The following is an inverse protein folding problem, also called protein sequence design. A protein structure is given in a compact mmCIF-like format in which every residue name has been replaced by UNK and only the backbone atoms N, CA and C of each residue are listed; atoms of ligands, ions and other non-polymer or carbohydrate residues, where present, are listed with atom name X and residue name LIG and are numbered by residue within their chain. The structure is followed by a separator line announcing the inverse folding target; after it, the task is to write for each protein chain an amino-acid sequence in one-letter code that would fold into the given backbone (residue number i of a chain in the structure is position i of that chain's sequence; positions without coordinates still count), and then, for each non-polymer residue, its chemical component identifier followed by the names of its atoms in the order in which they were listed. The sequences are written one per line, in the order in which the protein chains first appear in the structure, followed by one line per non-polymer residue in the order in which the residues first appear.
data_IF_094460608479
#
_entry.id   IF_094460608479
#
_cell.length_a   1.000
_cell.length_b   1.000
_cell.length_c   1.000
_cell.angle_alpha   90.00
_cell.angle_beta   90.00
_cell.angle_gamma   90.00
#
_symmetry.space_group_name_H-M   'P 1'
#
loop_
_entity.id
_entity.type
_entity.pdbx_description
1 polymer ?
#
# COMPACT_ATOMS: atom_id res chain seq x y z
N UNK A 1 -4.01 61.44 -57.47
CA UNK A 1 -3.63 61.68 -56.01
C UNK A 1 -4.34 60.46 -55.62
N UNK A 2 -3.98 59.19 -55.54
CA UNK A 2 -5.07 58.27 -54.59
C UNK A 2 -4.90 57.80 -53.59
N UNK A 3 -5.33 57.87 -52.67
CA UNK A 3 -5.16 58.24 -51.18
C UNK A 3 -5.73 56.35 -50.95
N UNK A 4 -4.25 56.26 -50.53
CA UNK A 4 -3.66 54.65 -50.13
C UNK A 4 -4.34 54.11 -48.49
N UNK A 5 -5.37 54.19 -47.98
CA UNK A 5 -5.61 54.20 -46.94
C UNK A 5 -5.20 52.84 -45.96
N UNK A 6 -4.69 52.62 -44.68
CA UNK A 6 -3.97 51.58 -44.35
C UNK A 6 -4.93 50.78 -43.53
N UNK A 7 -6.11 50.42 -43.87
CA UNK A 7 -6.94 49.10 -43.28
C UNK A 7 -6.23 47.49 -43.24
N UNK A 8 -5.09 47.60 -43.59
CA UNK A 8 -4.30 46.09 -43.57
C UNK A 8 -3.71 45.61 -42.52
N UNK A 9 -3.17 46.52 -42.13
CA UNK A 9 -2.22 46.69 -40.39
C UNK A 9 -2.65 45.80 -39.33
N UNK A 10 -4.15 46.50 -39.37
CA UNK A 10 -4.68 46.83 -37.66
C UNK A 10 -5.67 45.31 -37.76
N UNK A 11 -5.61 44.87 -38.97
CA UNK A 11 -6.56 43.12 -39.06
C UNK A 11 -5.21 42.23 -38.75
N UNK A 12 -4.00 42.29 -39.18
CA UNK A 12 -3.24 41.43 -39.36
C UNK A 12 -2.67 41.15 -37.16
N UNK A 13 -2.24 42.38 -37.35
CA UNK A 13 -1.99 42.39 -35.71
C UNK A 13 -2.97 41.89 -34.68
N UNK A 14 -3.73 42.33 -34.97
CA UNK A 14 -5.41 42.16 -34.37
C UNK A 14 -5.55 40.39 -34.30
N UNK A 15 -5.36 39.69 -35.60
CA UNK A 15 -5.29 38.00 -35.40
C UNK A 15 -4.27 37.25 -34.88
N UNK A 16 -3.02 38.07 -35.11
CA UNK A 16 -1.70 37.71 -34.50
C UNK A 16 -1.98 37.68 -32.69
N UNK A 17 -2.70 38.62 -32.39
CA UNK A 17 -2.55 38.99 -30.84
C UNK A 17 -3.64 38.03 -30.55
N UNK A 18 -4.74 37.28 -31.32
CA UNK A 18 -5.93 36.20 -30.86
C UNK A 18 -4.66 34.90 -30.91
N UNK A 19 -4.29 34.98 -31.84
CA UNK A 19 -3.75 33.59 -32.38
C UNK A 19 -2.68 33.37 -30.58
N UNK A 20 -1.56 34.57 -30.19
CA UNK A 20 -1.45 34.34 -29.44
C UNK A 20 -1.61 33.78 -28.05
N UNK A 21 -3.38 34.71 -27.81
CA UNK A 21 -3.33 34.50 -26.66
C UNK A 21 -4.35 32.74 -26.30
N UNK A 22 -5.30 32.45 -27.59
CA UNK A 22 -4.96 30.93 -27.95
C UNK A 22 -4.25 30.20 -27.68
N UNK A 23 -2.98 30.67 -27.76
CA UNK A 23 -1.75 29.76 -27.59
C UNK A 23 -1.70 29.25 -26.10
N UNK A 24 -1.36 30.67 -25.59
CA UNK A 24 -0.95 30.90 -24.03
C UNK A 24 -2.45 30.48 -23.36
N UNK A 25 -3.30 30.32 -23.24
CA UNK A 25 -4.56 29.96 -23.25
C UNK A 25 -4.51 28.53 -22.76
N UNK A 26 -4.30 27.75 -23.71
CA UNK A 26 -4.50 26.55 -24.30
C UNK A 26 -2.81 25.52 -23.37
N UNK A 27 -1.54 26.36 -24.13
CA UNK A 27 -0.76 25.48 -22.38
C UNK A 27 -1.24 25.86 -21.50
N UNK A 28 -1.70 26.79 -20.47
CA UNK A 28 -2.20 27.10 -19.19
C UNK A 28 -3.29 25.97 -18.90
N UNK A 29 -4.12 25.64 -19.72
CA UNK A 29 -4.84 24.68 -19.34
C UNK A 29 -4.13 23.51 -19.57
N UNK A 30 -3.75 23.06 -20.51
CA UNK A 30 -2.76 21.61 -20.66
C UNK A 30 -2.50 21.56 -19.70
N UNK A 31 -1.28 22.62 -18.94
CA UNK A 31 -0.24 22.64 -17.87
C UNK A 31 -1.24 22.32 -16.36
N UNK A 32 -3.04 22.96 -16.25
CA UNK A 32 -3.17 22.71 -15.21
C UNK A 32 -3.93 21.33 -14.98
N UNK A 33 -4.36 21.02 -16.29
CA UNK A 33 -4.82 19.49 -16.64
C UNK A 33 -3.85 18.51 -15.96
N UNK A 34 -2.36 18.60 -16.79
CA UNK A 34 -1.20 18.04 -16.01
C UNK A 34 -1.00 17.79 -14.76
N UNK A 35 -1.16 19.22 -14.06
CA UNK A 35 -0.80 19.59 -12.40
C UNK A 35 -2.20 18.51 -11.56
N UNK A 36 -3.20 18.71 -12.45
CA UNK A 36 -4.55 17.92 -11.54
C UNK A 36 -4.46 16.01 -11.58
N UNK A 37 -4.05 15.96 -12.77
CA UNK A 37 -4.14 14.34 -13.23
C UNK A 37 -2.90 13.79 -12.45
N UNK A 38 -1.75 14.77 -12.45
CA UNK A 38 -0.19 14.21 -11.48
C UNK A 38 -0.79 14.41 -9.70
N UNK A 39 -0.94 15.43 -9.66
CA UNK A 39 -1.61 15.60 -8.35
C UNK A 39 -2.40 14.06 -7.78
N UNK A 40 -3.75 13.88 -8.61
CA UNK A 40 -4.86 13.18 -8.42
C UNK A 40 -3.58 11.19 -8.62
N UNK A 41 -2.71 11.51 -9.37
CA UNK A 41 -1.94 9.96 -9.13
C UNK A 41 -1.24 9.71 -8.47
N UNK A 42 -0.64 10.77 -7.96
CA UNK A 42 0.07 11.32 -6.30
C UNK A 42 -0.71 10.41 -5.00
N UNK A 43 -1.63 11.27 -5.25
CA UNK A 43 -2.94 10.79 -3.96
C UNK A 43 -3.31 9.41 -4.14
N UNK A 44 -3.65 9.45 -5.03
CA UNK A 44 -4.22 7.57 -5.10
C UNK A 44 -3.15 6.59 -5.05
N UNK A 45 -1.92 6.81 -5.54
CA UNK A 45 -1.10 5.57 -5.82
C UNK A 45 0.13 5.50 -4.88
N UNK A 46 0.70 7.41 -4.28
CA UNK A 46 1.88 7.16 -3.52
C UNK A 46 1.51 6.62 -1.80
N UNK A 47 2.50 5.54 -1.60
CA UNK A 47 2.24 5.59 0.04
C UNK A 47 2.43 6.46 1.14
N UNK A 48 3.03 7.41 0.50
CA UNK A 48 3.62 8.82 2.05
C UNK A 48 2.43 9.37 1.45
N UNK A 49 1.66 9.38 0.72
CA UNK A 49 0.30 10.91 0.43
C UNK A 49 -0.78 10.38 1.53
N UNK A 50 -1.08 11.53 1.95
CA UNK A 50 -2.48 11.88 3.41
C UNK A 50 -3.44 12.52 2.40
N UNK A 51 -3.51 12.69 1.13
CA UNK A 51 -4.30 13.92 0.85
C UNK A 51 -5.78 13.43 0.75
N UNK A 52 -5.87 12.17 0.69
CA UNK A 52 -7.76 11.19 0.50
C UNK A 52 -8.13 11.44 1.37
N UNK A 53 -6.79 11.33 2.76
CA UNK A 53 -7.04 10.89 3.90
C UNK A 53 -6.09 10.42 5.09
N UNK A 54 -5.94 10.30 6.19
CA UNK A 54 -5.28 9.43 7.03
C UNK A 54 -4.53 8.15 6.71
N UNK A 55 -3.74 7.68 7.02
CA UNK A 55 -3.15 5.92 7.05
C UNK A 55 -2.16 5.87 7.42
N UNK A 56 -2.38 4.38 8.30
CA UNK A 56 -1.35 3.92 8.64
C UNK A 56 -0.41 3.84 8.60
N UNK A 57 0.74 4.53 8.46
CA UNK A 57 2.39 4.25 7.59
C UNK A 57 3.47 3.65 8.59
N UNK A 58 4.29 4.57 9.80
CA UNK A 58 4.75 4.09 10.36
C UNK A 58 4.94 5.44 11.96
N UNK A 59 5.06 4.94 12.89
CA UNK A 59 5.49 5.99 13.92
C UNK A 59 6.72 6.81 13.88
N UNK A 60 6.99 7.91 14.94
CA UNK A 60 8.45 7.89 14.97
C UNK A 60 9.34 7.13 15.99
N UNK A 61 9.30 5.74 15.76
CA UNK A 61 9.81 4.63 16.45
C UNK A 61 11.10 3.97 15.86
N UNK A 62 12.80 4.66 15.77
CA UNK A 62 13.01 3.99 14.54
C UNK A 62 13.95 3.13 15.13
N UNK A 63 13.64 2.29 16.26
CA UNK A 63 13.88 1.03 16.33
C UNK A 63 12.82 -0.21 16.60
N UNK A 64 11.84 0.73 15.43
CA UNK A 64 10.83 -0.28 15.68
C UNK A 64 10.99 -0.95 14.19
N UNK A 65 10.45 -2.16 13.90
CA UNK A 65 9.91 -2.63 12.23
C UNK A 65 8.97 -3.87 12.24
N UNK A 66 8.06 -3.56 12.17
CA UNK A 66 6.54 -4.59 11.36
C UNK A 66 7.05 -5.02 10.20
N UNK A 67 7.13 -6.20 10.04
CA UNK A 67 7.02 -6.94 8.79
C UNK A 67 5.30 -7.30 8.38
N UNK A 68 5.64 -6.89 7.25
CA UNK A 68 3.84 -7.40 6.88
C UNK A 68 4.22 -8.11 5.27
N UNK A 69 3.27 -8.97 5.16
CA UNK A 69 2.88 -9.99 4.01
C UNK A 69 1.66 -9.24 3.39
N UNK A 70 1.32 -9.53 2.06
CA UNK A 70 0.45 -9.37 1.05
C UNK A 70 0.36 -10.37 0.17
N UNK A 71 -1.35 -10.21 -0.59
CA UNK A 71 -1.32 -11.52 -1.24
C UNK A 71 -1.44 -12.88 -0.90
N UNK A 72 -1.46 -13.30 0.59
CA UNK A 72 -1.48 -14.73 1.08
C UNK A 72 -2.99 -14.94 1.17
N UNK A 73 -3.57 -16.02 1.52
CA UNK A 73 -2.54 -17.27 2.26
C UNK A 73 -2.04 -17.90 0.41
N UNK A 74 -0.93 -18.13 0.82
CA UNK A 74 -0.57 -19.41 0.07
C UNK A 74 -0.22 -20.29 0.01
N UNK A 75 -0.75 -21.68 -0.54
CA UNK A 75 -0.72 -22.72 -0.01
C UNK A 75 0.63 -24.12 0.19
N UNK A 76 1.59 -22.82 -0.58
CA UNK A 76 3.19 -23.52 -0.52
C UNK A 76 3.99 -22.89 0.43
N UNK A 77 3.50 -21.69 0.51
CA UNK A 77 5.14 -20.57 0.74
C UNK A 77 4.43 -19.96 2.63
N UNK A 78 3.18 -19.60 2.40
CA UNK A 78 2.57 -19.18 3.85
C UNK A 78 2.84 -20.23 4.94
N UNK A 79 3.14 -21.36 5.22
CA UNK A 79 3.45 -22.94 6.23
C UNK A 79 4.83 -22.29 6.29
N UNK A 80 5.68 -22.39 5.09
CA UNK A 80 7.35 -22.09 5.33
C UNK A 80 7.69 -21.06 6.31
N UNK A 81 6.97 -19.96 5.68
CA UNK A 81 7.15 -18.59 6.71
C UNK A 81 6.73 -18.79 7.63
N UNK A 82 5.65 -18.64 8.06
CA UNK A 82 5.02 -19.61 9.42
C UNK A 82 6.09 -20.35 10.32
N UNK A 83 6.34 -21.31 10.16
CA UNK A 83 7.97 -21.67 10.36
C UNK A 83 8.97 -21.42 10.51
N UNK A 84 9.65 -20.18 10.22
CA UNK A 84 10.68 -19.60 10.15
C UNK A 84 10.18 -18.39 11.12
N UNK A 85 8.88 -17.34 10.94
CA UNK A 85 8.89 -16.39 11.86
C UNK A 85 8.68 -16.88 13.76
N UNK A 86 7.77 -18.58 13.61
CA UNK A 86 7.97 -19.29 14.93
C UNK A 86 9.37 -19.25 15.14
N UNK A 87 10.46 -20.29 14.44
CA UNK A 87 11.81 -20.03 15.26
C UNK A 87 12.76 -18.52 15.44
N UNK A 88 12.16 -17.56 14.83
CA UNK A 88 12.63 -16.29 15.15
C UNK A 88 12.38 -15.61 16.12
N UNK A 89 11.18 -16.26 16.67
CA UNK A 89 10.20 -15.74 17.27
C UNK A 89 9.52 -14.47 17.15
N UNK A 90 9.68 -13.88 16.32
CA UNK A 90 8.57 -12.80 15.15
C UNK A 90 7.54 -12.81 14.76
N UNK A 91 6.82 -11.69 15.46
CA UNK A 91 5.18 -11.84 14.65
C UNK A 91 4.89 -11.25 13.69
N UNK A 92 4.11 -10.90 12.54
CA UNK A 92 3.96 -10.24 11.17
C UNK A 92 2.53 -10.10 11.28
N UNK A 93 1.91 -9.17 10.18
CA UNK A 93 0.90 -8.94 9.53
C UNK A 93 0.42 -9.40 8.46
N UNK A 94 0.03 -10.46 8.13
CA UNK A 94 -0.92 -10.98 6.96
C UNK A 94 -2.12 -10.45 6.28
N UNK A 95 -1.94 -9.34 5.41
CA UNK A 95 -2.85 -9.09 4.39
C UNK A 95 -3.73 -9.99 3.72
N UNK A 96 -4.92 -10.64 3.65
CA UNK A 96 -5.04 -11.59 2.95
C UNK A 96 -6.03 -11.39 1.94
N UNK A 97 -5.91 -11.75 0.75
CA UNK A 97 -6.98 -11.85 -0.44
C UNK A 97 -7.85 -12.96 0.02
N UNK A 98 -9.57 -12.40 -0.22
CA UNK A 98 -10.22 -12.91 0.65
C UNK A 98 -10.94 -14.53 0.24
N UNK A 99 -10.52 -14.44 -1.40
CA UNK A 99 -10.91 -15.64 -1.86
C UNK A 99 -9.87 -16.91 -1.60
N UNK A 100 -8.43 -16.49 -1.57
CA UNK A 100 -7.53 -17.61 -1.31
C UNK A 100 -7.81 -17.52 0.31
N UNK A 101 -8.17 -16.85 1.73
CA UNK A 101 -8.44 -16.87 2.51
C UNK A 101 -9.95 -17.61 2.62
N UNK A 102 -10.65 -17.81 1.71
CA UNK A 102 -11.69 -18.69 1.61
C UNK A 102 -11.56 -20.50 1.22
N UNK A 103 -10.39 -20.26 0.46
CA UNK A 103 -9.66 -21.47 -0.32
C UNK A 103 -8.65 -22.26 1.03
N UNK A 104 -8.33 -21.63 1.99
CA UNK A 104 -7.19 -21.68 2.61
C UNK A 104 -8.00 -21.80 3.99
N UNK A 105 -8.89 -22.33 4.58
CA UNK A 105 -9.24 -21.77 5.77
C UNK A 105 -8.63 -22.25 7.07
N UNK A 106 -7.68 -23.65 6.68
CA UNK A 106 -6.84 -24.18 7.84
C UNK A 106 -5.60 -23.22 8.25
N UNK A 107 -4.86 -22.73 7.02
CA UNK A 107 -3.65 -21.81 6.94
C UNK A 107 -4.44 -20.49 7.68
N UNK A 108 -5.12 -20.05 7.55
CA UNK A 108 -5.75 -18.71 7.87
C UNK A 108 -6.08 -18.54 9.57
N UNK A 109 -6.64 -20.26 10.07
CA UNK A 109 -6.61 -20.18 11.48
C UNK A 109 -4.71 -20.67 12.03
N UNK A 110 -4.35 -21.42 11.22
CA UNK A 110 -2.64 -21.41 11.90
C UNK A 110 -1.75 -19.95 11.87
N UNK A 111 -1.64 -18.92 11.39
CA UNK A 111 -2.09 -17.64 11.02
C UNK A 111 -2.12 -16.63 12.53
N UNK A 112 -3.64 -16.32 12.62
CA UNK A 112 -4.27 -16.34 13.73
C UNK A 112 -3.82 -17.19 15.33
N UNK A 113 -4.17 -18.50 15.08
CA UNK A 113 -3.19 -19.28 16.34
C UNK A 113 -1.66 -18.91 16.73
N UNK A 114 -1.34 -18.65 15.72
CA UNK A 114 0.34 -18.67 15.86
C UNK A 114 0.65 -16.88 16.60
N UNK A 115 -0.54 -16.45 16.35
CA UNK A 115 -0.35 -14.92 17.30
C UNK A 115 0.01 -13.49 16.10
N UNK A 116 -0.16 -14.18 14.86
CA UNK A 116 -0.31 -12.98 14.01
C UNK A 116 -1.14 -12.37 13.68
N UNK A 117 -1.07 -10.98 12.88
CA UNK A 117 -2.08 -10.06 12.58
C UNK A 117 -2.82 -10.62 11.53
N UNK A 118 -4.03 -10.48 11.08
CA UNK A 118 -4.36 -10.71 9.72
C UNK A 118 -5.17 -9.54 9.26
N UNK A 119 -5.10 -8.69 8.22
CA UNK A 119 -5.44 -7.69 7.72
C UNK A 119 -6.44 -8.27 6.56
N UNK A 120 -7.14 -7.18 6.07
CA UNK A 120 -8.30 -7.35 4.90
C UNK A 120 -7.63 -6.62 3.40
N UNK A 121 -7.24 -7.96 2.42
CA UNK A 121 -6.39 -7.04 1.35
C UNK A 121 -7.53 -7.36 0.35
N UNK A 122 -8.69 -6.92 -0.11
CA UNK A 122 -9.77 -7.09 -0.35
C UNK A 122 -10.11 -8.33 -0.98
N UNK A 123 -11.02 -8.73 -1.57
CA UNK A 123 -11.71 -10.54 -2.44
C UNK A 123 -11.23 -10.72 -2.85
N UNK A 124 -11.12 -9.75 -4.17
CA UNK A 124 -10.38 -10.18 -5.60
C UNK A 124 -9.23 -9.38 -6.26
N UNK A 125 -8.66 -8.65 -5.11
CA UNK A 125 -7.07 -8.04 -5.54
C UNK A 125 -7.61 -6.75 -6.77
N UNK A 126 -8.74 -6.16 -7.20
CA UNK A 126 -8.54 -5.69 -8.35
C UNK A 126 -7.67 -4.18 -7.67
N UNK A 127 -7.75 -3.34 -8.54
CA UNK A 127 -7.28 -1.83 -8.42
C UNK A 127 -8.72 -0.90 -8.09
N UNK A 128 -8.57 -0.58 -6.90
CA UNK A 128 -9.81 -0.41 -5.87
C UNK A 128 -10.06 1.41 -6.64
N UNK A 129 -8.96 2.07 -6.55
CA UNK A 129 -9.33 2.87 -7.37
C UNK A 129 -9.65 3.89 -8.64
N UNK A 130 -10.18 2.71 -9.15
CA UNK A 130 -10.80 2.74 -10.86
C UNK A 130 -12.27 1.33 -10.40
N UNK A 131 -12.67 1.38 -9.15
CA UNK A 131 -13.41 0.07 -8.65
C UNK A 131 -14.96 0.76 -8.48
N UNK A 132 -15.83 0.43 -8.95
CA UNK A 132 -17.12 1.36 -8.68
C UNK A 132 -17.56 1.18 -6.95
N UNK A 133 -17.57 2.04 -6.15
CA UNK A 133 -18.25 2.49 -4.67
C UNK A 133 -18.96 0.82 -4.42
N UNK A 134 -19.90 0.48 -4.60
CA UNK A 134 -20.86 -0.62 -4.07
C UNK A 134 -19.60 -2.38 -4.35
N UNK A 135 -18.92 -1.94 -5.27
CA UNK A 135 -17.78 -3.22 -5.67
C UNK A 135 -16.79 -3.18 -4.25
N UNK A 136 -16.50 -1.55 -4.03
CA UNK A 136 -15.37 -1.62 -3.03
C UNK A 136 -15.93 -2.28 -1.74
N UNK A 137 -17.73 -1.63 -1.05
CA UNK A 137 -17.70 -2.63 -0.10
C UNK A 137 -17.88 -4.01 0.13
N UNK A 138 -18.75 -4.23 -1.21
CA UNK A 138 -18.93 -6.04 -1.24
C UNK A 138 -17.20 -6.75 -0.94
N UNK A 139 -16.43 -6.14 -1.95
CA UNK A 139 -15.10 -6.65 -1.55
C UNK A 139 -14.38 -6.88 -0.41
N UNK A 140 -14.38 -5.65 0.55
CA UNK A 140 -14.53 -5.28 1.33
C UNK A 140 -15.06 -6.44 2.63
N UNK A 141 -16.19 -6.34 2.51
CA UNK A 141 -16.83 -6.91 3.81
C UNK A 141 -16.62 -8.20 3.32
N UNK A 142 -17.08 -9.31 2.20
CA UNK A 142 -17.28 -10.22 1.94
C UNK A 142 -15.47 -10.86 2.40
N UNK A 143 -14.56 -10.12 2.16
CA UNK A 143 -12.94 -10.59 2.98
C UNK A 143 -13.43 -10.46 4.04
N UNK A 144 -13.49 -9.75 5.02
CA UNK A 144 -13.22 -9.08 6.40
C UNK A 144 -14.60 -10.60 7.01
N UNK A 145 -15.49 -10.70 6.97
CA UNK A 145 -16.11 -11.44 7.56
C UNK A 145 -16.03 -13.12 7.15
N UNK A 146 -15.39 -13.62 6.12
CA UNK A 146 -14.80 -14.58 5.40
C UNK A 146 -13.50 -15.15 6.80
N UNK A 147 -12.67 -13.87 6.74
CA UNK A 147 -11.55 -14.11 7.93
C UNK A 147 -12.38 -13.93 9.30
N UNK A 148 -12.95 -13.20 9.39
CA UNK A 148 -13.63 -12.98 10.94
C UNK A 148 -14.89 -14.67 11.34
N UNK A 149 -15.42 -15.50 9.88
CA UNK A 149 -16.00 -16.59 10.67
C UNK A 149 -14.77 -17.31 10.63
N UNK A 150 -13.77 -17.75 10.23
CA UNK A 150 -12.33 -18.76 9.60
C UNK A 150 -12.13 -18.56 11.65
N UNK A 151 -11.72 -17.41 11.83
CA UNK A 151 -10.38 -17.28 13.24
C UNK A 151 -11.11 -16.14 14.31
N UNK A 152 -12.87 -16.32 13.95
CA UNK A 152 -13.36 -15.47 15.70
C UNK A 152 -13.05 -14.26 15.98
N UNK A 153 -11.93 -13.77 14.92
CA UNK A 153 -11.41 -12.09 15.58
C UNK A 153 -11.67 -11.06 14.51
N UNK A 154 -12.07 -9.89 14.89
CA UNK A 154 -12.50 -8.50 13.85
C UNK A 154 -11.21 -8.52 13.05
N UNK A 155 -11.53 -8.45 11.69
CA UNK A 155 -10.50 -7.70 11.24
C UNK A 155 -10.09 -6.15 11.40
N UNK A 156 -9.08 -5.69 12.01
CA UNK A 156 -8.67 -3.82 12.42
C UNK A 156 -7.75 -3.58 11.47
N UNK A 157 -7.58 -4.03 9.99
CA UNK A 157 -6.60 -3.56 9.25
C UNK A 157 -6.48 -4.13 7.50
N UNK A 158 -6.77 -2.52 6.75
CA UNK A 158 -6.85 -3.03 5.26
C UNK A 158 -5.85 -2.40 4.62
N UNK A 159 -5.22 -3.13 3.89
CA UNK A 159 -4.53 -3.00 2.84
C UNK A 159 -4.94 -2.45 1.06
N UNK A 160 -4.89 -1.44 0.61
CA UNK A 160 -5.56 -1.23 -0.91
C UNK A 160 -4.63 -2.20 -1.53
N UNK A 161 -5.02 -3.19 -2.54
CA UNK A 161 -4.43 -3.77 -3.24
C UNK A 161 -3.61 -2.54 -4.58
N UNK A 162 -2.49 -2.79 -5.01
CA UNK A 162 -0.87 -1.89 -5.04
C UNK A 162 -1.25 -0.79 -4.69
N UNK A 163 -1.57 -0.75 -3.19
CA UNK A 163 -1.76 0.91 -3.06
C UNK A 163 -2.78 1.87 -3.25
N UNK A 164 -3.45 1.10 -4.30
CA UNK A 164 -4.63 2.20 -5.12
C UNK A 164 -5.50 2.64 -4.37
N UNK A 165 -6.07 4.10 -3.88
CA UNK A 165 -7.03 4.25 -2.94
C UNK A 165 -7.58 5.75 -3.80
N UNK A 166 -8.36 5.77 -3.59
CA UNK A 166 -9.48 6.99 -3.28
C UNK A 166 -10.28 7.58 -2.04
N UNK A 167 -11.08 8.37 -1.75
CA UNK A 167 -11.75 9.42 -0.48
C UNK A 167 -12.62 7.50 -0.23
N UNK A 168 -13.73 7.58 -1.02
CA UNK A 168 -14.50 6.32 -0.72
C UNK A 168 -13.72 5.00 -0.43
N UNK A 169 -12.42 4.40 -1.33
CA UNK A 169 -12.08 3.63 -0.97
C UNK A 169 -11.56 3.44 0.95
N UNK A 170 -10.83 4.31 1.23
CA UNK A 170 -10.71 5.08 2.57
C UNK A 170 -11.98 5.07 3.40
N UNK A 171 -13.30 5.41 3.26
CA UNK A 171 -14.31 5.29 4.12
C UNK A 171 -15.08 4.05 4.31
N UNK A 172 -14.81 3.49 2.70
CA UNK A 172 -15.58 2.13 3.19
C UNK A 172 -14.72 0.65 3.68
N UNK A 173 -13.38 1.23 4.09
CA UNK A 173 -12.82 0.78 5.46
C UNK A 173 -12.79 1.05 6.65
N UNK A 174 -12.84 2.20 6.75
CA UNK A 174 -13.57 3.06 8.05
C UNK A 174 -14.71 2.44 8.63
N UNK A 175 -15.78 2.37 7.46
CA UNK A 175 -16.90 2.60 8.12
C UNK A 175 -17.32 1.15 8.35
N UNK A 176 -16.51 -0.24 8.11
CA UNK A 176 -16.03 -1.76 8.62
C UNK A 176 -15.03 -1.42 9.87
N UNK A 177 -14.79 -0.16 10.58
CA UNK A 177 -14.05 0.06 11.98
C UNK A 177 -12.41 -0.57 11.40
N UNK A 178 -12.02 -0.72 10.21
CA UNK A 178 -11.05 -0.99 9.89
C UNK A 178 -9.69 0.17 9.96
N UNK A 179 -8.67 0.48 9.51
CA UNK A 179 -7.63 1.33 9.83
C UNK A 179 -6.98 0.78 8.42
N UNK A 180 -6.90 1.70 7.36
CA UNK A 180 -6.14 1.82 6.35
C UNK A 180 -4.87 2.06 6.21
N UNK A 181 -3.83 1.24 6.14
CA UNK A 181 -2.32 0.58 5.98
C UNK A 181 -1.53 0.62 4.94
N UNK A 182 -0.89 2.14 4.74
CA UNK A 182 0.22 1.96 3.49
C UNK A 182 1.72 1.30 4.61
N UNK A 183 2.96 1.62 3.19
CA UNK A 183 3.97 0.82 4.06
C UNK A 183 5.36 2.32 3.50
N UNK A 184 6.60 2.09 4.44
CA UNK A 184 7.69 2.90 3.84
C UNK A 184 8.73 2.70 3.34
N UNK A 185 8.42 0.72 3.25
CA UNK A 185 9.55 0.13 3.12
C UNK A 185 9.10 -0.81 1.96
N UNK A 186 9.77 -0.73 1.33
CA UNK A 186 9.13 -2.09 -0.37
C UNK A 186 10.14 -2.48 -1.35
N UNK A 187 10.29 -3.23 -1.71
CA UNK A 187 10.65 -3.96 -3.59
C UNK A 187 10.03 -4.40 -3.87
N UNK A 188 10.55 -4.88 -5.25
CA UNK A 188 9.79 -5.41 -6.45
C UNK A 188 10.01 -7.05 -6.05
N UNK A 189 10.20 -7.50 -4.54
CA UNK A 189 10.28 -8.92 -4.10
C UNK A 189 9.32 -9.82 -4.54
N UNK A 190 8.12 -9.73 -5.71
CA UNK A 190 7.81 -10.68 -6.33
C UNK A 190 8.57 -11.17 -7.59
N UNK A 191 9.17 -10.30 -8.25
CA UNK A 191 9.85 -9.94 -9.09
C UNK A 191 11.24 -10.62 -9.28
N UNK A 192 12.15 -10.23 -8.35
CA UNK A 192 13.10 -10.32 -7.87
C UNK A 192 13.48 -12.18 -7.51
N UNK A 193 14.14 -12.63 -8.59
CA UNK A 193 14.76 -14.06 -7.92
C UNK A 193 15.82 -14.03 -6.79
N UNK A 194 16.45 -13.09 -6.28
CA UNK A 194 17.62 -13.01 -5.88
C UNK A 194 16.87 -13.02 -4.95
N UNK A 195 16.91 -13.53 -2.77
CA UNK A 195 16.91 -13.09 -1.66
C UNK A 195 17.95 -12.24 -1.35
N UNK A 196 18.67 -11.95 -1.46
CA UNK A 196 19.97 -11.19 -1.52
C UNK A 196 19.74 -9.80 -1.68
N UNK A 197 19.23 -9.58 -2.96
CA UNK A 197 19.53 -8.73 -3.94
C UNK A 197 17.85 -8.05 -3.19
N UNK A 198 17.31 -8.73 -2.75
CA UNK A 198 15.73 -8.10 -2.30
C UNK A 198 15.88 -7.67 -0.76
N UNK A 199 16.96 -8.75 -0.03
CA UNK A 199 16.96 -8.35 1.28
C UNK A 199 18.08 -6.60 1.59
N UNK A 200 19.34 -6.72 0.63
CA UNK A 200 20.10 -5.40 0.74
C UNK A 200 19.36 -4.30 0.18
N UNK A 201 18.04 -4.15 -1.21
CA UNK A 201 17.52 -2.96 -0.94
C UNK A 201 16.73 -3.26 -0.18
N UNK A 202 15.81 -3.92 0.46
CA UNK A 202 14.98 -3.51 1.97
C UNK A 202 15.93 -2.67 3.14
N UNK A 203 17.10 -3.26 3.26
CA UNK A 203 17.82 -2.86 4.55
C UNK A 203 17.89 -1.33 4.21
N UNK A 204 18.47 -0.55 2.74
CA UNK A 204 18.93 0.17 2.55
C UNK A 204 17.61 1.35 2.37
N UNK A 205 16.26 0.98 2.68
CA UNK A 205 15.01 1.44 2.64
C UNK A 205 14.93 1.65 4.08
N UNK A 206 15.07 0.44 4.87
CA UNK A 206 14.92 0.87 6.02
C UNK A 206 15.77 1.58 6.80
N UNK A 207 17.16 1.06 6.67
CA UNK A 207 18.29 2.53 7.37
C UNK A 207 17.80 3.71 6.97
N UNK A 208 17.13 4.42 5.70
CA UNK A 208 16.69 5.54 5.34
C UNK A 208 15.88 5.83 5.82
N UNK A 209 14.76 5.22 6.22
CA UNK A 209 13.67 5.85 7.07
C UNK A 209 14.05 5.89 9.04
N UNK A 210 14.75 4.66 9.17
CA UNK A 210 14.82 4.50 10.89
C UNK A 210 15.94 6.11 10.98
N UNK A 211 16.86 6.57 10.24
CA UNK A 211 17.93 7.39 10.61
C UNK A 211 16.93 8.77 10.07
N UNK A 212 15.48 9.10 9.68
CA UNK A 212 15.07 9.84 9.43
C UNK A 212 13.91 9.86 10.97
N UNK A 213 14.31 8.80 11.75
CA UNK A 213 13.77 8.87 13.44
C UNK A 213 12.25 8.17 12.82
N UNK A 214 11.95 7.63 12.33
CA UNK A 214 10.38 6.56 12.06
C UNK A 214 10.95 5.08 12.33
N UNK A 215 9.72 4.38 12.57
CA UNK A 215 9.96 3.29 12.28
C UNK A 215 9.81 2.62 10.66
N UNK A 216 10.04 1.19 10.79
CA UNK A 216 10.01 0.87 9.28
C UNK A 216 8.47 0.15 9.29
N UNK A 217 8.20 -0.02 8.23
CA UNK A 217 6.70 -0.87 7.87
C UNK A 217 7.03 -1.51 6.41
N UNK A 218 7.31 -2.61 6.60
CA UNK A 218 8.48 -3.39 5.38
C UNK A 218 7.30 -4.33 4.94
N UNK A 219 7.01 -4.16 3.14
CA UNK A 219 6.03 -5.28 2.36
C UNK A 219 6.71 -6.07 2.08
N UNK A 220 6.50 -7.17 1.82
CA UNK A 220 7.15 -8.64 1.13
C UNK A 220 6.10 -9.37 1.11
N UNK A 221 6.02 -10.24 0.35
CA UNK A 221 4.81 -11.23 -0.64
C UNK A 221 4.95 -12.46 -0.50
N UNK A 222 4.23 -13.33 0.29
CA UNK A 222 4.11 -14.56 0.65
C UNK A 222 2.97 -15.16 -0.50
N UNK A 223 2.29 -14.55 -1.27
CA UNK A 223 1.41 -15.14 -2.00
C UNK A 223 1.46 -14.21 -3.69
N UNK A 224 0.64 -14.58 -4.35
CA UNK A 224 0.54 -13.52 -5.60
C UNK A 224 -1.16 -13.71 -6.10
N UNK A 225 -1.36 -12.14 -6.42
CA UNK A 225 -2.81 -11.76 -6.73
C UNK A 225 -3.39 -12.90 -8.24
N UNK A 226 -2.62 -13.23 -9.18
CA UNK A 226 -2.62 -13.87 -10.25
C UNK A 226 -2.73 -14.94 -10.00
N UNK A 227 -1.56 -15.07 -9.01
CA UNK A 227 -1.35 -16.97 -8.85
C UNK A 227 -0.68 -17.33 -7.28
N UNK A 228 -2.27 -18.03 -6.87
CA UNK A 228 -1.96 -18.64 -5.13
C UNK A 228 -0.80 -18.95 -4.96
N UNK A 229 -0.56 -19.83 -5.69
CA UNK A 229 0.27 -20.37 -5.70
C UNK A 229 2.24 -19.96 -6.17
N UNK A 230 2.29 -18.96 -6.66
CA UNK A 230 3.48 -18.67 -7.30
C UNK A 230 4.40 -18.32 -5.94
N UNK A 231 5.62 -18.53 -6.67
CA UNK A 231 6.83 -19.22 -6.09
C UNK A 231 7.29 -17.25 -5.16
N UNK A 232 7.40 -17.96 -3.77
CA UNK A 232 7.94 -16.39 -2.93
C UNK A 232 9.01 -17.08 -2.29
N UNK A 233 9.61 -18.23 -2.22
CA UNK A 233 11.12 -18.72 -1.95
C UNK A 233 11.84 -17.60 -1.58
N UNK A 234 12.44 -16.63 -2.57
CA UNK A 234 13.04 -15.39 -2.63
C UNK A 234 12.96 -14.55 -1.45
N UNK A 235 11.36 -14.16 -1.47
CA UNK A 235 10.97 -13.41 -0.42
C UNK A 235 11.26 -14.07 0.87
N UNK A 236 10.53 -14.97 1.30
CA UNK A 236 10.81 -15.91 2.59
C UNK A 236 12.48 -15.60 2.94
N UNK A 237 13.52 -16.03 2.08
CA UNK A 237 14.59 -16.37 2.55
C UNK A 237 15.30 -14.61 2.63
N UNK A 238 14.91 -13.62 2.23
CA UNK A 238 14.80 -12.02 2.13
C UNK A 238 14.39 -12.27 3.57
N UNK A 239 12.79 -12.25 4.07
CA UNK A 239 12.67 -11.82 5.32
C UNK A 239 13.43 -12.54 6.56
N UNK A 240 13.92 -13.71 6.33
CA UNK A 240 15.09 -14.38 7.38
C UNK A 240 16.21 -13.53 7.80
N UNK A 241 17.16 -13.26 6.31
CA UNK A 241 18.02 -12.59 6.28
C UNK A 241 17.79 -10.79 6.85
N UNK A 242 16.67 -10.30 6.57
CA UNK A 242 16.65 -9.10 7.93
C UNK A 242 16.35 -9.32 9.03
N UNK A 243 15.67 -10.33 9.38
CA UNK A 243 15.21 -10.98 10.82
C UNK A 243 16.86 -10.48 11.85
N UNK A 244 17.81 -11.44 10.98
CA UNK A 244 18.75 -11.64 11.69
C UNK A 244 19.67 -10.77 11.43
N UNK A 245 19.47 -9.61 10.51
CA UNK A 245 20.29 -8.33 10.39
C UNK A 245 19.93 -7.29 11.47
N UNK A 246 18.41 -7.23 11.81
CA UNK A 246 17.76 -6.83 12.33
C UNK A 246 17.53 -6.37 13.61
N UNK A 247 17.42 -7.78 14.41
CA UNK A 247 17.45 -8.74 15.44
C UNK A 247 17.90 -8.28 16.89
N UNK A 248 19.48 -7.80 16.86
CA UNK A 248 20.55 -7.43 17.33
C UNK A 248 20.04 -5.81 18.07
N UNK A 249 19.57 -5.16 17.31
CA UNK A 249 19.39 -3.57 17.13
C UNK A 249 18.00 -3.15 17.47
N UNK A 250 17.04 -3.83 16.75
CA UNK A 250 15.76 -3.36 16.26
C UNK A 250 15.04 -4.07 17.35
N UNK A 251 13.34 -4.07 17.51
CA UNK A 251 12.29 -4.81 17.44
C UNK A 251 11.46 -4.70 16.56
N UNK A 252 11.04 -6.24 16.54
CA UNK A 252 9.95 -6.56 15.87
C UNK A 252 8.61 -6.44 16.63
N UNK A 253 7.61 -5.63 15.96
CA UNK A 253 6.36 -5.78 16.45
C UNK A 253 5.54 -5.64 15.18
N UNK A 254 3.75 -5.90 16.15
CA UNK A 254 3.05 -6.15 14.90
C UNK A 254 2.20 -4.83 14.71
N UNK A 255 1.23 -3.95 13.73
CA UNK A 255 0.47 -3.03 13.68
C UNK A 255 -0.08 -2.29 15.02
N UNK A 256 -0.28 -3.26 15.91
CA UNK A 256 -1.00 -3.01 16.72
C UNK A 256 -0.52 -2.44 18.07
N UNK A 257 0.92 -2.62 18.26
CA UNK A 257 1.33 -1.92 18.80
C UNK A 257 1.54 -0.45 18.55
N UNK A 258 1.55 -0.27 17.30
CA UNK A 258 1.29 1.54 16.85
C UNK A 258 0.17 2.15 16.96
N UNK A 259 -1.20 0.98 16.81
CA UNK A 259 -2.15 1.57 16.78
C UNK A 259 -2.57 2.17 18.42
N UNK A 260 -2.34 1.23 19.22
CA UNK A 260 -2.14 1.51 21.00
C UNK A 260 -1.36 2.71 21.40
N UNK A 261 -0.21 2.93 20.97
CA UNK A 261 0.54 4.08 20.95
C UNK A 261 -0.47 5.41 20.04
N UNK A 262 -0.95 5.31 19.65
CA UNK A 262 -1.92 6.57 19.06
C UNK A 262 -3.28 6.92 19.55
N UNK A 263 -3.67 5.95 20.34
CA UNK A 263 -4.84 6.20 21.29
C UNK A 263 -4.62 6.32 22.59
N UNK A 264 -3.06 6.21 22.69
CA UNK A 264 -2.46 6.45 24.59
C UNK A 264 -2.71 7.96 24.09
N UNK A 265 -1.92 8.29 22.89
CA UNK A 265 -1.49 9.94 22.93
C UNK A 265 -2.86 11.05 22.36
N UNK A 266 -3.81 10.52 22.23
CA UNK A 266 -5.24 10.93 22.26
C UNK A 266 -5.88 11.19 23.43
N UNK A 267 -5.96 10.68 24.68
CA UNK A 267 -6.09 10.41 26.08
C UNK A 267 -5.40 10.63 27.22
N UNK A 268 -4.18 11.45 26.71
CA UNK A 268 -2.81 11.76 27.56
C UNK A 268 -3.24 13.76 26.99
#
# INVERSE_FOLDING_TARGET
MADISPSGATTLESMASSFATAAYTSVGVAGAIGLAVGGYAYAAMWPGSQIFGRTLIAPRKPRELAITFDDGPNPRWTPKLLDVLGKCGVKATFFLVGSYAQSEPALVRRIAEEGHLIGNHSWSHPNLAFTRTAQVHEELERTSDTIEQITGRQVRYFRPPFGARRPAVLHAARDRGMTPVMWNAMTDDWKEPSADLIAQRLIHKIDRVTSRGFAANIVLHDGGHLEPSANREPSIEACVKLIEHYMPTHRFVTLDAWAQSAEARLNS
#
